data_IF_442029098318
#
_entry.id   IF_442029098318
#
_cell.length_a   1.000
_cell.length_b   1.000
_cell.length_c   1.000
_cell.angle_alpha   90.00
_cell.angle_beta   90.00
_cell.angle_gamma   90.00
#
_symmetry.space_group_name_H-M   'P 1'
#
loop_
_entity.id
_entity.type
_entity.pdbx_description
1 polymer ?
#
# COMPACT_ATOMS: atom_id res chain seq x y z
N UNK A 1 -13.63 17.65 11.53
CA UNK A 1 -14.13 16.41 10.99
C UNK A 1 -12.80 16.38 9.79
N UNK A 2 -12.01 15.59 9.56
CA UNK A 2 -10.31 15.27 8.77
C UNK A 2 -10.84 15.38 7.37
N UNK A 3 -10.44 16.10 6.68
CA UNK A 3 -10.34 16.74 5.60
C UNK A 3 -10.21 15.71 4.50
N UNK A 4 -10.78 14.48 4.33
CA UNK A 4 -10.96 12.92 3.62
C UNK A 4 -10.98 13.72 2.16
N UNK A 5 -9.82 13.57 1.69
CA UNK A 5 -9.70 13.68 0.06
C UNK A 5 -10.26 12.47 -0.48
N UNK A 6 -10.08 11.29 -0.13
CA UNK A 6 -9.67 9.76 -0.99
C UNK A 6 -8.64 10.07 -1.83
N UNK A 7 -8.35 9.07 -2.43
CA UNK A 7 -6.94 8.68 -3.63
C UNK A 7 -7.60 10.18 -4.78
N UNK A 8 -6.16 10.82 -5.47
CA UNK A 8 -6.52 11.68 -6.39
C UNK A 8 -6.40 10.93 -7.90
N UNK A 9 -6.93 11.79 -8.73
CA UNK A 9 -7.51 11.05 -9.86
C UNK A 9 -6.38 10.74 -10.89
N UNK A 10 -5.36 11.30 -10.38
CA UNK A 10 -3.74 11.38 -11.13
C UNK A 10 -3.08 10.40 -10.45
N UNK A 11 -3.36 9.63 -9.28
CA UNK A 11 -3.25 8.71 -8.60
C UNK A 11 -3.35 7.37 -8.77
N UNK A 12 -5.27 7.32 -9.08
CA UNK A 12 -5.78 6.51 -9.71
C UNK A 12 -5.59 6.09 -11.39
N UNK A 13 -5.32 6.99 -11.90
CA UNK A 13 -4.53 6.49 -13.23
C UNK A 13 -2.88 5.81 -13.18
N UNK A 14 -1.95 6.30 -12.45
CA UNK A 14 -1.03 5.95 -12.20
C UNK A 14 -1.57 4.25 -11.56
N UNK A 15 -2.05 4.11 -10.95
CA UNK A 15 -2.17 2.63 -9.82
C UNK A 15 -2.77 1.59 -10.82
N UNK A 16 -4.07 2.70 -11.88
CA UNK A 16 -4.32 1.44 -13.07
C UNK A 16 -3.45 1.20 -13.75
N UNK A 17 -2.96 2.11 -14.44
CA UNK A 17 -1.70 1.49 -15.39
C UNK A 17 -0.48 0.31 -14.76
N UNK A 18 0.17 0.80 -13.28
CA UNK A 18 0.57 0.10 -12.81
C UNK A 18 -0.01 -1.61 -12.79
N UNK A 19 -1.30 -1.71 -12.56
CA UNK A 19 -1.86 -2.89 -12.42
C UNK A 19 -2.38 -3.79 -13.55
N UNK A 20 -2.59 -2.79 -14.52
CA UNK A 20 -2.55 -3.22 -15.95
C UNK A 20 -1.41 -3.41 -16.86
N UNK A 21 -0.19 -3.11 -16.34
CA UNK A 21 1.14 -3.37 -17.16
C UNK A 21 1.56 -4.95 -16.08
N UNK A 22 1.00 -5.23 -15.06
CA UNK A 22 0.99 -6.61 -14.46
C UNK A 22 0.06 -7.86 -14.70
N UNK A 23 -0.41 -7.02 -15.50
CA UNK A 23 -1.70 -8.65 -15.65
C UNK A 23 -3.05 -8.42 -14.85
N UNK A 24 -3.20 -7.12 -14.33
CA UNK A 24 -4.45 -7.76 -13.23
C UNK A 24 -5.96 -7.67 -14.85
N UNK A 25 -6.64 -8.48 -14.51
CA UNK A 25 -7.48 -9.34 -15.21
C UNK A 25 -8.99 -8.78 -14.73
N UNK A 26 -9.65 -10.45 -14.45
CA UNK A 26 -10.94 -10.43 -14.36
C UNK A 26 -10.93 -10.28 -12.50
N UNK A 27 -11.73 -10.17 -11.83
CA UNK A 27 -12.29 -10.74 -10.36
C UNK A 27 -11.77 -12.18 -10.01
N UNK A 28 -11.08 -12.75 -9.19
CA UNK A 28 -11.04 -14.28 -8.94
C UNK A 28 -12.39 -14.75 -8.07
N UNK A 29 -13.17 -13.77 -7.76
CA UNK A 29 -14.32 -14.72 -7.25
C UNK A 29 -15.70 -14.69 -8.45
N UNK A 30 -15.66 -13.65 -8.98
CA UNK A 30 -16.96 -13.47 -9.90
C UNK A 30 -16.62 -13.25 -11.82
N UNK A 31 -15.21 -13.62 -11.84
CA UNK A 31 -14.70 -13.18 -13.34
C UNK A 31 -14.91 -12.19 -14.12
N UNK A 32 -15.78 -10.83 -13.51
CA UNK A 32 -16.16 -9.64 -14.12
C UNK A 32 -15.12 -8.73 -13.61
N UNK A 33 -14.65 -7.83 -14.94
CA UNK A 33 -13.62 -6.93 -15.00
C UNK A 33 -13.73 -5.42 -14.58
N UNK A 34 -15.20 -4.88 -13.92
CA UNK A 34 -15.52 -3.96 -13.38
C UNK A 34 -14.55 -3.62 -12.00
N UNK A 35 -13.58 -2.50 -11.99
CA UNK A 35 -12.58 -2.51 -10.73
C UNK A 35 -13.30 -1.10 -10.51
N UNK A 36 -12.84 -0.69 -9.80
CA UNK A 36 -12.86 0.40 -8.34
C UNK A 36 -11.64 1.07 -7.77
N UNK A 37 -10.94 1.26 -7.90
CA UNK A 37 -9.37 1.89 -6.92
C UNK A 37 -10.20 2.59 -5.89
N UNK A 38 -10.01 2.23 -4.72
CA UNK A 38 -11.03 2.74 -3.33
C UNK A 38 -9.12 3.48 -2.63
N UNK A 39 -8.69 2.87 -1.79
CA UNK A 39 -7.88 3.74 -0.70
C UNK A 39 -6.80 3.08 -0.49
N UNK A 40 -5.52 3.77 -0.26
CA UNK A 40 -4.56 3.12 0.41
C UNK A 40 -5.00 2.70 1.84
N UNK A 41 -4.32 1.20 1.71
CA UNK A 41 -4.00 0.89 3.04
C UNK A 41 -2.59 0.44 3.84
N UNK A 42 -2.46 0.44 5.08
CA UNK A 42 -1.47 0.01 5.75
C UNK A 42 -1.35 -1.50 6.15
N UNK A 43 -0.93 -2.73 5.61
CA UNK A 43 -1.08 -3.78 6.17
C UNK A 43 -0.15 -4.18 7.08
N UNK A 44 0.00 -4.52 8.47
CA UNK A 44 0.56 -4.56 9.44
C UNK A 44 0.92 -6.33 8.97
N UNK A 45 2.07 -6.38 9.33
CA UNK A 45 2.95 -7.77 9.23
C UNK A 45 3.89 -8.30 10.06
N UNK A 46 4.08 -9.70 10.44
CA UNK A 46 5.11 -10.05 11.41
C UNK A 46 6.54 -10.44 10.15
N UNK A 47 7.49 -10.13 11.15
CA UNK A 47 8.34 -9.98 10.24
C UNK A 47 9.14 -11.46 10.29
N UNK A 48 8.49 -12.51 11.90
CA UNK A 48 8.69 -13.82 11.85
C UNK A 48 7.28 -14.65 12.34
N UNK A 49 7.32 -15.77 12.58
CA UNK A 49 6.07 -16.66 12.75
C UNK A 49 6.11 -16.19 14.29
N UNK A 50 7.48 -15.84 14.86
CA UNK A 50 7.44 -16.05 16.78
C UNK A 50 5.59 -14.89 16.70
N UNK A 51 5.14 -15.28 17.88
CA UNK A 51 3.91 -14.71 18.41
C UNK A 51 4.08 -13.56 18.96
N UNK A 52 5.31 -13.15 19.65
CA UNK A 52 5.72 -12.24 20.40
C UNK A 52 7.04 -11.42 19.87
N UNK A 53 7.37 -11.43 18.59
CA UNK A 53 8.30 -10.67 18.14
C UNK A 53 8.05 -9.30 18.18
N UNK A 54 8.72 -8.84 18.85
CA UNK A 54 8.62 -7.24 18.70
C UNK A 54 9.07 -5.85 17.62
N UNK A 55 8.95 -6.76 16.79
CA UNK A 55 9.15 -6.17 14.88
C UNK A 55 8.11 -6.30 14.13
N UNK A 56 7.81 -5.27 14.18
CA UNK A 56 6.51 -4.98 13.22
C UNK A 56 6.66 -4.50 12.10
N UNK A 57 6.36 -5.41 10.40
CA UNK A 57 6.60 -4.52 9.63
C UNK A 57 5.52 -3.99 8.80
N UNK A 58 5.53 -3.11 7.55
CA UNK A 58 4.33 -2.63 7.30
C UNK A 58 4.19 -3.06 5.90
N UNK A 59 3.23 -2.97 5.21
CA UNK A 59 3.23 -2.98 3.05
C UNK A 59 2.21 -2.31 3.58
N UNK A 60 2.92 -0.96 2.12
CA UNK A 60 1.75 0.21 1.61
C UNK A 60 1.33 -1.03 0.59
N UNK A 61 -0.27 -0.67 0.87
CA UNK A 61 -0.79 -1.27 -0.23
C UNK A 61 -1.92 -0.08 -0.45
N UNK A 62 -2.48 -0.74 -2.06
CA UNK A 62 -3.79 0.08 -2.71
C UNK A 62 -5.28 -1.10 -2.70
N UNK A 63 -6.27 -0.78 -2.42
CA UNK A 63 -7.10 -1.53 -2.44
C UNK A 63 -7.87 -1.31 -3.34
N UNK A 64 -8.24 -2.09 -4.06
CA UNK A 64 -9.18 -2.48 -5.39
C UNK A 64 -10.43 -3.23 -5.00
N UNK A 65 -11.60 -2.86 -5.61
CA UNK A 65 -12.97 -3.52 -5.03
C UNK A 65 -13.93 -3.86 -6.62
N UNK A 66 -14.07 -4.88 -6.87
CA UNK A 66 -14.88 -5.38 -7.53
C UNK A 66 -16.25 -4.86 -7.44
N UNK A 67 -16.74 -4.17 -8.52
CA UNK A 67 -17.80 -3.49 -8.44
C UNK A 67 -19.21 -4.22 -8.68
N UNK A 68 -18.94 -5.38 -9.17
CA UNK A 68 -19.98 -6.76 -9.18
C UNK A 68 -20.06 -7.22 -7.83
N UNK A 69 -19.53 -8.00 -7.23
CA UNK A 69 -19.57 -8.91 -6.62
C UNK A 69 -18.63 -8.72 -4.87
N UNK A 70 -18.04 -7.43 -4.62
CA UNK A 70 -17.63 -6.77 -3.95
C UNK A 70 -16.12 -7.11 -3.08
N UNK A 71 -16.12 -8.17 -4.12
CA UNK A 71 -14.19 -8.38 -4.03
C UNK A 71 -13.11 -7.57 -3.91
N UNK A 72 -12.74 -7.70 -2.38
CA UNK A 72 -11.35 -6.79 -2.57
C UNK A 72 -10.17 -7.16 -2.85
N UNK A 73 -9.49 -7.09 -3.55
CA UNK A 73 -7.76 -7.07 -3.82
C UNK A 73 -7.02 -6.19 -2.73
N UNK A 74 -6.19 -6.55 -2.33
CA UNK A 74 -5.22 -5.49 -1.95
C UNK A 74 -3.71 -5.82 -2.44
N UNK A 75 -3.06 -5.30 -3.02
CA UNK A 75 -2.07 -4.82 -4.09
C UNK A 75 -1.42 -4.04 -3.22
N UNK A 76 0.36 -4.77 -3.24
CA UNK A 76 1.53 -3.85 -2.03
C UNK A 76 1.76 -2.62 -3.14
N UNK A 77 2.32 -1.62 -2.96
CA UNK A 77 2.99 -0.59 -3.91
C UNK A 77 4.08 -0.48 -4.14
N UNK A 78 4.85 -1.37 -3.69
CA UNK A 78 6.20 -1.56 -4.40
C UNK A 78 6.49 -2.11 -5.43
N UNK A 79 6.12 -3.43 -5.12
CA UNK A 79 6.21 -4.41 -6.65
C UNK A 79 5.38 -4.25 -7.61
N UNK A 80 4.46 -2.54 -7.43
CA UNK A 80 3.59 -1.59 -8.65
C UNK A 80 4.57 -0.51 -8.85
N UNK A 81 5.94 -0.53 -8.10
CA UNK A 81 6.69 1.13 -8.48
C UNK A 81 6.34 2.10 -8.31
N UNK A 82 5.33 1.85 -7.17
CA UNK A 82 4.75 3.59 -6.99
C UNK A 82 4.91 3.22 -5.50
N UNK A 83 5.47 2.90 -4.38
CA UNK A 83 6.42 3.18 -3.65
C UNK A 83 8.10 2.32 -3.51
N UNK A 84 8.96 4.31 -3.30
CA UNK A 84 10.39 3.75 -3.29
C UNK A 84 10.88 4.21 -1.95
N UNK A 85 11.88 3.11 -1.20
CA UNK A 85 12.48 2.86 0.09
C UNK A 85 13.52 4.33 0.00
N UNK A 86 13.31 5.05 -0.75
CA UNK A 86 14.08 6.77 -0.68
C UNK A 86 13.43 7.90 0.46
N UNK A 87 11.43 7.77 0.06
CA UNK A 87 11.09 8.19 0.89
C UNK A 87 10.56 8.24 2.23
N UNK A 88 11.10 6.96 2.54
CA UNK A 88 11.05 6.41 4.35
C UNK A 88 11.83 7.06 5.00
N UNK A 89 13.05 7.70 4.65
CA UNK A 89 13.94 8.41 5.85
C UNK A 89 13.92 9.91 5.97
N UNK A 90 12.85 10.36 6.43
CA UNK A 90 12.71 11.42 6.86
C UNK A 90 12.24 12.04 8.50
N UNK A 91 12.11 10.95 9.14
CA UNK A 91 12.32 11.27 10.63
C UNK A 91 12.66 10.57 11.57
N UNK A 92 13.78 10.65 11.85
CA UNK A 92 14.54 9.95 12.84
C UNK A 92 16.12 10.14 13.08
N UNK A 93 16.25 11.37 12.97
CA UNK A 93 17.65 11.36 13.79
C UNK A 93 17.96 13.18 14.31
N UNK A 94 17.64 13.31 15.40
CA UNK A 94 18.00 14.38 15.95
C UNK A 94 18.74 13.90 17.41
N UNK A 95 20.41 14.40 17.72
CA UNK A 95 20.88 14.16 18.71
C UNK A 95 20.73 13.19 20.44
N UNK A 96 21.84 12.29 20.12
CA UNK A 96 22.64 11.85 20.75
C UNK A 96 24.03 11.81 20.31
N UNK A 97 24.65 12.58 20.67
CA UNK A 97 26.44 12.06 20.82
C UNK A 97 27.07 13.65 21.04
N UNK A 98 27.53 14.04 21.84
CA UNK A 98 28.55 14.42 22.32
C UNK A 98 28.92 14.59 23.72
N UNK A 99 29.18 13.50 24.45
CA UNK A 99 30.57 13.63 25.68
C UNK A 99 31.58 13.61 25.76
N UNK A 100 32.39 14.57 26.40
CA UNK A 100 33.53 14.10 26.27
C UNK A 100 34.75 15.26 25.62
N UNK A 101 34.90 16.62 26.09
CA UNK A 101 36.44 17.02 26.36
C UNK A 101 36.34 17.84 27.36
#
# INVERSE_FOLDING_TARGET
MSSYKGISNSDKQKIISALKARGAGSCPRCDDSQWTVSEYARIEVQETSARDSNGGATIPAVMIVCQHCGFIAQHALQPLGLWSHAATISSGTTAQHEALA
#
